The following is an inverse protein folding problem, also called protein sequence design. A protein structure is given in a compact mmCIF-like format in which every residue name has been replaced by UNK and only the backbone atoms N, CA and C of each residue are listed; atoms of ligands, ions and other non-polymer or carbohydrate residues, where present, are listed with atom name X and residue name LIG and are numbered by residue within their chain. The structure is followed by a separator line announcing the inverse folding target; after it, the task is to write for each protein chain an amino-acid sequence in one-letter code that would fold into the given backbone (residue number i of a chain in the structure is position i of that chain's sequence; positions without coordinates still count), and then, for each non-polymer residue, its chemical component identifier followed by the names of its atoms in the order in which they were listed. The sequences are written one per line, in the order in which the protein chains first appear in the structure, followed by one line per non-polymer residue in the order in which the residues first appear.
data_IF_969248986351
#
_entry.id   IF_969248986351
#
_cell.length_a   1.000
_cell.length_b   1.000
_cell.length_c   1.000
_cell.angle_alpha   90.00
_cell.angle_beta   90.00
_cell.angle_gamma   90.00
#
_symmetry.space_group_name_H-M   'P 1'
#
loop_
_entity.id
_entity.type
_entity.pdbx_description
1 polymer ?
#
# COMPACT_ATOMS: atom_id res chain seq x y z
N UNK A 1 -6.78 -7.41 27.70
CA UNK A 1 -6.12 -5.98 27.17
C UNK A 1 -6.87 -4.68 26.99
N UNK A 2 -6.96 -3.44 27.24
CA UNK A 2 -7.21 -2.33 27.26
C UNK A 2 -6.33 -1.34 26.39
N UNK A 3 -6.75 -1.15 25.01
CA UNK A 3 -5.81 -0.26 24.30
C UNK A 3 -6.12 1.27 25.10
N UNK A 4 -5.35 2.04 25.06
CA UNK A 4 -5.56 3.58 25.68
C UNK A 4 -5.25 4.24 24.00
N UNK A 5 -6.59 4.96 23.20
CA UNK A 5 -6.23 5.75 22.19
C UNK A 5 -5.64 7.11 22.81
N UNK A 6 -5.43 7.67 23.62
CA UNK A 6 -4.94 8.96 24.35
C UNK A 6 -3.51 9.10 23.85
N UNK A 7 -2.60 7.79 23.49
CA UNK A 7 -1.42 7.83 23.33
C UNK A 7 -1.56 8.25 21.54
N UNK A 8 -2.61 7.75 20.63
CA UNK A 8 -2.59 7.82 19.50
C UNK A 8 -2.76 9.16 18.85
N UNK A 9 -3.76 10.16 19.70
CA UNK A 9 -3.81 11.34 19.33
C UNK A 9 -3.05 12.49 19.42
N UNK A 10 -1.96 12.05 20.44
CA UNK A 10 -0.90 12.65 20.81
C UNK A 10 0.05 13.02 19.60
N UNK A 11 0.82 11.78 18.83
CA UNK A 11 1.16 11.59 17.64
C UNK A 11 0.78 12.19 16.33
N UNK A 12 -0.32 12.39 16.58
CA UNK A 12 -1.07 12.65 15.53
C UNK A 12 -1.87 14.44 14.64
N UNK A 13 -1.35 14.89 15.57
CA UNK A 13 -2.13 16.45 16.15
C UNK A 13 -1.26 17.03 16.87
N UNK A 14 -0.38 17.00 17.23
CA UNK A 14 0.69 17.94 18.01
C UNK A 14 1.44 18.46 17.33
N UNK A 15 1.55 19.85 16.51
CA UNK A 15 2.53 19.83 15.80
C UNK A 15 3.53 21.10 17.01
N UNK A 16 3.29 20.82 18.03
CA UNK A 16 3.96 21.10 19.37
C UNK A 16 4.68 20.41 20.28
N UNK A 17 5.71 20.85 20.67
CA UNK A 17 6.40 19.40 21.52
C UNK A 17 5.67 19.67 23.01
N UNK A 18 4.83 18.42 23.61
CA UNK A 18 4.45 18.22 24.69
C UNK A 18 5.10 17.30 24.84
N UNK A 19 5.35 17.65 26.34
CA UNK A 19 6.71 16.99 27.35
C UNK A 19 5.71 16.15 28.40
N UNK A 20 4.71 14.93 27.75
CA UNK A 20 4.19 14.29 28.77
C UNK A 20 5.54 12.79 28.81
N UNK A 21 5.78 13.12 30.41
CA UNK A 21 6.27 11.87 31.34
C UNK A 21 5.52 10.79 31.48
N UNK A 22 5.43 9.92 29.86
CA UNK A 22 4.35 8.55 30.64
C UNK A 22 5.00 7.45 31.67
N UNK A 23 4.81 7.50 33.00
CA UNK A 23 4.76 7.14 33.92
C UNK A 23 3.74 5.47 33.65
N UNK A 24 4.90 4.53 33.63
CA UNK A 24 4.23 3.05 33.74
C UNK A 24 4.75 2.28 35.27
N UNK A 25 3.95 2.38 36.28
CA UNK A 25 4.01 1.85 37.59
C UNK A 25 5.05 3.45 37.77
N UNK A 26 6.12 2.44 38.37
CA UNK A 26 7.31 3.49 39.34
C UNK A 26 8.18 3.75 37.65
N UNK A 27 8.33 3.56 36.64
CA UNK A 27 8.76 4.17 35.36
C UNK A 27 8.32 4.90 34.33
N UNK A 28 9.20 5.99 34.48
CA UNK A 28 9.34 7.14 33.50
C UNK A 28 9.70 6.67 32.56
N UNK A 29 8.93 6.75 31.35
CA UNK A 29 9.18 6.81 29.79
C UNK A 29 9.57 7.69 29.15
N UNK A 30 10.84 7.65 28.62
CA UNK A 30 10.94 9.22 27.99
C UNK A 30 10.34 9.04 26.55
N UNK A 31 9.79 10.34 25.90
CA UNK A 31 9.11 10.46 25.20
C UNK A 31 9.78 10.37 24.09
N UNK A 32 9.58 10.21 22.73
CA UNK A 32 10.14 10.66 21.72
C UNK A 32 10.34 12.37 21.18
N UNK A 33 10.82 13.06 21.46
CA UNK A 33 10.74 14.21 21.00
C UNK A 33 11.03 15.05 19.59
N UNK A 34 11.97 13.99 18.59
CA UNK A 34 11.72 13.98 17.27
C UNK A 34 11.60 12.60 17.00
N UNK A 35 10.83 12.22 16.03
CA UNK A 35 10.80 11.14 14.87
C UNK A 35 12.18 10.99 13.92
N UNK A 36 12.82 10.61 14.03
CA UNK A 36 14.41 10.45 12.66
C UNK A 36 13.76 9.08 11.98
N UNK A 37 14.28 9.48 11.19
CA UNK A 37 14.61 8.17 10.43
C UNK A 37 15.65 8.49 9.45
N UNK A 38 16.92 6.99 9.49
CA UNK A 38 17.96 7.57 9.16
C UNK A 38 18.95 8.90 9.51
N UNK A 39 18.67 9.49 11.17
CA UNK A 39 19.40 10.60 11.03
C UNK A 39 18.38 11.50 10.75
N UNK A 40 17.50 11.52 9.69
CA UNK A 40 16.51 13.01 9.07
C UNK A 40 15.06 12.84 9.86
N UNK A 41 15.03 14.50 10.31
CA UNK A 41 13.47 14.63 10.48
C UNK A 41 12.74 15.13 9.29
N UNK A 42 11.34 15.77 9.73
CA UNK A 42 10.73 15.64 9.02
C UNK A 42 10.79 17.11 8.34
N UNK A 43 11.80 17.98 9.06
CA UNK A 43 11.98 19.39 8.85
C UNK A 43 13.33 19.55 7.96
N UNK A 44 13.71 18.32 7.39
CA UNK A 44 15.00 18.36 6.35
C UNK A 44 13.94 18.26 4.68
N UNK A 45 12.72 17.86 4.78
CA UNK A 45 12.25 17.79 3.69
C UNK A 45 12.91 16.53 2.66
N UNK A 46 13.52 15.74 2.87
CA UNK A 46 13.85 14.77 2.09
C UNK A 46 13.17 14.16 1.43
N UNK A 47 13.24 13.56 0.79
CA UNK A 47 11.94 12.72 -0.14
C UNK A 47 12.19 11.40 0.42
N UNK A 48 11.29 10.50 0.67
CA UNK A 48 11.63 9.07 1.41
C UNK A 48 12.28 8.30 0.24
N UNK A 49 11.67 8.35 -1.14
CA UNK A 49 12.26 7.65 -2.01
C UNK A 49 13.94 8.05 -1.90
N UNK A 50 14.41 8.90 -1.71
CA UNK A 50 15.90 9.20 -1.68
C UNK A 50 16.66 8.59 -0.11
N UNK A 51 15.86 8.64 0.71
CA UNK A 51 16.24 7.43 1.84
C UNK A 51 15.95 6.67 1.83
N UNK A 52 15.27 5.72 1.18
CA UNK A 52 15.06 4.30 1.12
C UNK A 52 16.32 4.33 0.24
N UNK A 53 16.74 4.69 -1.04
CA UNK A 53 18.33 4.52 -2.33
C UNK A 53 18.90 4.78 -1.77
N UNK A 54 19.10 5.39 -0.69
CA UNK A 54 20.76 5.54 0.48
C UNK A 54 20.86 4.32 0.68
N UNK A 55 20.08 4.04 1.27
CA UNK A 55 19.94 2.68 2.41
C UNK A 55 19.94 1.29 1.50
N UNK A 56 19.70 1.44 0.48
CA UNK A 56 19.04 0.17 -0.26
C UNK A 56 18.37 -0.57 0.37
N UNK A 57 17.52 -0.45 0.62
CA UNK A 57 16.14 -0.52 1.43
C UNK A 57 15.15 -0.42 0.32
N UNK A 58 14.46 -1.38 -0.41
CA UNK A 58 13.15 -1.69 -1.30
C UNK A 58 11.85 -0.86 -1.12
N UNK A 59 11.37 0.14 -1.43
CA UNK A 59 10.22 0.52 -1.26
C UNK A 59 9.21 -0.02 -1.07
N UNK A 60 8.34 -0.21 0.11
CA UNK A 60 7.09 -0.62 0.71
C UNK A 60 6.01 -0.77 -0.65
N UNK A 61 6.25 0.68 -1.20
CA UNK A 61 4.94 0.18 -2.51
C UNK A 61 5.33 -1.09 -3.33
N UNK A 62 6.51 -1.16 -3.89
CA UNK A 62 6.84 -2.39 -4.87
C UNK A 62 6.40 -3.81 -3.92
N UNK A 63 6.73 -4.14 -2.87
CA UNK A 63 5.79 -5.57 -2.15
C UNK A 63 4.22 -4.83 -2.63
N UNK A 64 3.60 -4.15 -2.21
CA UNK A 64 2.13 -3.76 -2.04
C UNK A 64 1.77 -4.12 -3.33
N UNK A 65 2.35 -3.69 -4.58
CA UNK A 65 2.08 -3.47 -6.24
C UNK A 65 2.05 -5.13 -6.15
N UNK A 66 3.58 -6.21 -5.97
CA UNK A 66 3.85 -7.04 -6.16
C UNK A 66 2.45 -8.38 -5.97
N UNK A 67 2.24 -7.81 -4.61
CA UNK A 67 1.00 -8.58 -3.22
C UNK A 67 -0.24 -8.12 -4.45
N UNK A 68 -0.70 -7.14 -4.71
CA UNK A 68 -1.87 -7.12 -5.50
C UNK A 68 -2.17 -7.50 -7.02
N UNK A 69 -0.56 -7.68 -7.97
CA UNK A 69 -0.72 -8.53 -9.17
C UNK A 69 -0.83 -9.82 -8.85
N UNK A 70 -0.45 -10.38 -7.51
CA UNK A 70 -0.86 -11.81 -7.50
C UNK A 70 -1.94 -11.96 -7.36
N UNK A 71 -3.09 -11.26 -6.59
CA UNK A 71 -4.08 -11.57 -5.88
C UNK A 71 -4.61 -11.60 -7.34
N UNK A 72 -4.46 -10.60 -8.10
CA UNK A 72 -5.07 -10.53 -9.64
C UNK A 72 -5.00 -11.97 -10.52
N UNK A 73 -3.96 -12.46 -10.17
CA UNK A 73 -3.69 -13.62 -11.00
C UNK A 73 -4.62 -14.62 -10.21
N UNK A 74 -5.24 -14.78 -8.92
CA UNK A 74 -5.66 -15.72 -8.32
C UNK A 74 -7.35 -15.39 -8.36
N UNK A 75 -7.88 -14.33 -8.54
CA UNK A 75 -8.87 -13.79 -9.05
C UNK A 75 -9.44 -14.43 -10.90
N UNK A 76 -8.42 -14.35 -11.48
CA UNK A 76 -8.37 -14.94 -12.50
C UNK A 76 -8.83 -15.98 -13.05
N UNK A 77 -7.82 -16.80 -11.76
CA UNK A 77 -7.93 -18.59 -11.65
C UNK A 77 -9.59 -18.97 -10.94
N UNK A 78 -9.80 -17.85 -10.81
CA UNK A 78 -10.99 -18.26 -9.47
C UNK A 78 -12.50 -18.73 -10.72
N UNK A 79 -12.99 -19.54 -10.12
CA UNK A 79 -14.20 -20.19 -10.59
C UNK A 79 -15.39 -19.54 -10.99
N UNK A 80 -16.22 -19.19 -11.98
CA UNK A 80 -17.17 -18.21 -12.34
C UNK A 80 -17.85 -18.01 -11.08
N UNK A 81 -18.79 -17.35 -10.33
CA UNK A 81 -19.94 -17.01 -9.62
C UNK A 81 -19.51 -16.70 -8.26
N UNK A 82 -17.76 -16.81 -8.01
CA UNK A 82 -17.09 -16.09 -6.89
C UNK A 82 -17.73 -14.63 -6.81
N UNK A 83 -18.51 -14.28 -5.60
CA UNK A 83 -18.28 -12.50 -5.62
C UNK A 83 -17.04 -12.06 -5.75
N UNK A 84 -16.21 -12.47 -5.35
CA UNK A 84 -14.77 -11.23 -5.82
C UNK A 84 -14.45 -11.51 -7.34
N UNK A 85 -14.87 -11.87 -8.40
CA UNK A 85 -14.65 -12.30 -9.15
C UNK A 85 -15.83 -11.28 -10.26
N UNK A 86 -17.26 -11.45 -9.34
CA UNK A 86 -18.18 -11.16 -10.07
C UNK A 86 -17.93 -9.72 -10.25
N UNK A 87 -17.97 -9.06 -9.29
CA UNK A 87 -18.05 -7.32 -8.49
C UNK A 87 -16.64 -7.16 -9.77
N UNK A 88 -15.44 -7.78 -9.67
CA UNK A 88 -14.81 -7.09 -10.42
C UNK A 88 -14.68 -7.15 -11.82
N UNK A 89 -15.34 -7.80 -12.50
CA UNK A 89 -15.73 -7.95 -13.97
C UNK A 89 -17.52 -6.59 -13.71
N UNK A 90 -18.11 -6.44 -12.54
CA UNK A 90 -19.06 -5.76 -13.03
C UNK A 90 -18.38 -3.86 -13.18
N UNK A 91 -19.29 -2.99 -14.19
CA UNK A 91 -19.03 -1.64 -14.23
C UNK A 91 -19.96 -1.35 -13.67
N UNK A 92 -19.75 -0.87 -12.24
CA UNK A 92 -21.16 -0.09 -11.47
C UNK A 92 -21.10 1.58 -12.62
N UNK A 93 -22.46 1.29 -13.31
CA UNK A 93 -22.57 2.74 -13.98
C UNK A 93 -23.44 3.67 -12.85
N UNK A 94 -23.32 4.92 -13.05
CA UNK A 94 -23.72 6.30 -12.44
C UNK A 94 -22.91 7.03 -11.93
N UNK A 95 -23.79 7.91 -11.38
CA UNK A 95 -22.88 9.31 -10.51
C UNK A 95 -22.32 9.00 -9.38
N UNK A 96 -21.12 9.29 -9.57
CA UNK A 96 -20.00 8.90 -7.97
C UNK A 96 -19.88 10.01 -7.10
N UNK A 97 -20.21 9.51 -5.75
CA UNK A 97 -20.55 10.16 -4.52
C UNK A 97 -19.15 11.58 -4.20
N UNK A 98 -19.58 12.52 -3.95
CA UNK A 98 -18.38 13.51 -3.64
C UNK A 98 -17.35 12.58 -2.27
N UNK A 99 -16.28 12.51 -2.87
CA UNK A 99 -15.35 11.88 -1.84
C UNK A 99 -14.53 10.88 -2.19
N UNK A 100 -15.24 10.11 -3.00
CA UNK A 100 -15.09 8.47 -3.21
C UNK A 100 -13.88 8.95 -4.41
N UNK A 101 -12.91 8.15 -4.17
CA UNK A 101 -11.85 7.89 -5.23
C UNK A 101 -12.06 7.29 -6.17
N UNK A 102 -11.78 8.50 -7.44
CA UNK A 102 -11.79 8.39 -9.21
C UNK A 102 -11.20 6.91 -9.35
N UNK A 103 -10.04 6.77 -9.13
CA UNK A 103 -9.59 5.49 -9.80
C UNK A 103 -10.27 4.30 -8.89
N UNK A 104 -11.09 2.94 -9.88
CA UNK A 104 -11.17 1.77 -9.22
C UNK A 104 -10.34 1.05 -9.16
N UNK A 105 -10.22 0.25 -8.14
CA UNK A 105 -8.99 -1.23 -7.76
C UNK A 105 -8.74 -1.36 -9.72
N UNK A 106 -9.76 -1.88 -10.45
CA UNK A 106 -9.39 -2.55 -11.70
C UNK A 106 -9.08 -1.40 -12.50
N UNK A 107 -8.94 -0.48 -13.07
CA UNK A 107 -8.34 1.17 -13.65
C UNK A 107 -6.90 1.20 -13.28
N UNK A 108 -6.53 1.12 -11.75
CA UNK A 108 -5.40 1.52 -11.10
C UNK A 108 -4.53 -0.25 -11.33
N UNK A 109 -4.88 -1.49 -11.42
CA UNK A 109 -4.02 -2.51 -11.72
C UNK A 109 -4.45 -2.48 -13.06
N UNK A 110 -5.01 -2.33 -13.97
CA UNK A 110 -4.71 -2.02 -15.43
C UNK A 110 -3.47 -1.48 -16.03
N UNK A 111 -3.39 -0.10 -15.61
CA UNK A 111 -2.36 0.82 -15.28
C UNK A 111 -1.29 0.03 -14.73
N UNK A 112 -1.13 -0.48 -13.59
CA UNK A 112 -0.10 -0.93 -12.98
C UNK A 112 0.61 -2.26 -13.90
N UNK A 113 -0.38 -3.37 -14.10
CA UNK A 113 -0.02 -4.35 -15.03
C UNK A 113 0.78 -3.61 -16.62
N UNK A 114 0.21 -2.76 -17.02
CA UNK A 114 0.63 -2.04 -18.18
C UNK A 114 2.00 -1.44 -18.29
N UNK A 115 1.98 -0.66 -17.05
CA UNK A 115 3.70 0.13 -16.29
C UNK A 115 4.78 -0.93 -16.04
N UNK A 116 4.10 -1.76 -15.46
CA UNK A 116 5.06 -2.99 -15.03
C UNK A 116 5.37 -4.07 -15.76
N UNK A 117 4.62 -4.68 -16.14
CA UNK A 117 4.68 -5.97 -16.93
C UNK A 117 3.99 -5.81 -18.57
N UNK A 118 3.78 -4.64 -19.05
CA UNK A 118 3.32 -4.43 -20.47
C UNK A 118 2.48 -4.86 -20.86
N UNK A 119 1.64 -5.72 -19.99
CA UNK A 119 0.63 -6.42 -20.52
C UNK A 119 -1.18 -5.56 -21.03
N UNK A 120 -1.42 -5.73 -22.01
CA UNK A 120 -2.55 -4.53 -21.89
C UNK A 120 -4.16 -5.14 -21.06
N UNK A 121 -4.68 -4.00 -21.00
CA UNK A 121 -5.96 -4.41 -20.31
C UNK A 121 -6.99 -5.62 -20.52
N UNK A 122 -7.03 -5.58 -22.25
CA UNK A 122 -7.90 -6.03 -22.71
C UNK A 122 -7.54 -8.15 -22.74
N UNK A 123 -6.47 -8.16 -22.19
CA UNK A 123 -5.67 -9.58 -22.20
C UNK A 123 -5.38 -9.78 -20.67
N UNK A 124 -5.49 -8.94 -20.35
CA UNK A 124 -5.37 -8.85 -18.69
C UNK A 124 -5.35 -10.63 -17.50
N UNK A 125 -6.87 -10.55 -18.12
CA UNK A 125 -7.47 -11.64 -17.25
C UNK A 125 -7.08 -13.34 -17.76
N UNK A 126 -6.46 -13.30 -19.20
CA UNK A 126 -6.15 -13.99 -19.37
C UNK A 126 -4.69 -14.32 -19.75
N UNK A 127 -3.76 -13.72 -19.91
CA UNK A 127 -2.64 -13.50 -19.08
C UNK A 127 -2.10 -14.12 -17.70
N UNK A 128 -3.14 -13.39 -16.71
CA UNK A 128 -3.38 -13.36 -15.47
C UNK A 128 -3.56 -15.36 -14.98
N UNK A 129 -4.80 -15.43 -15.93
CA UNK A 129 -5.77 -17.09 -15.98
C UNK A 129 -4.15 -18.20 -15.83
N UNK A 130 -3.39 -18.07 -16.65
CA UNK A 130 -2.39 -18.51 -17.00
C UNK A 130 -1.39 -18.33 -15.97
N UNK A 131 -1.44 -19.59 -14.76
CA UNK A 131 -0.65 -19.56 -13.70
C UNK A 131 1.21 -19.53 -14.32
N UNK A 132 1.63 -20.53 -15.13
CA UNK A 132 2.87 -20.15 -15.77
C UNK A 132 3.66 -18.58 -16.26
N UNK A 133 3.04 -18.41 -16.42
CA UNK A 133 3.11 -16.84 -17.68
C UNK A 133 2.81 -16.09 -16.78
N UNK A 134 1.86 -15.91 -16.18
CA UNK A 134 1.71 -14.84 -15.08
C UNK A 134 2.83 -15.01 -13.66
N UNK A 135 3.23 -15.97 -13.24
CA UNK A 135 4.65 -16.06 -12.10
C UNK A 135 5.95 -15.93 -12.94
N UNK A 136 6.09 -15.83 -14.33
CA UNK A 136 7.53 -15.64 -14.74
C UNK A 136 7.47 -13.95 -15.06
N UNK A 137 6.16 -13.42 -14.96
CA UNK A 137 6.25 -12.16 -15.41
C UNK A 137 5.84 -11.92 -14.11
N UNK A 138 5.61 -11.82 -12.73
CA UNK A 138 5.82 -11.56 -11.41
C UNK A 138 7.52 -11.73 -11.27
N UNK A 139 8.22 -12.43 -11.69
CA UNK A 139 9.73 -12.19 -11.62
C UNK A 139 10.24 -11.35 -12.20
N UNK A 140 9.85 -10.50 -12.97
CA UNK A 140 10.47 -9.44 -13.62
C UNK A 140 10.43 -8.57 -12.94
N UNK A 141 9.47 -8.31 -11.79
CA UNK A 141 9.72 -7.02 -11.38
C UNK A 141 10.59 -7.05 -9.68
N UNK A 142 11.25 -5.89 -9.81
CA UNK A 142 12.30 -5.61 -9.15
C UNK A 142 11.33 -6.14 -7.66
N UNK A 143 12.14 -7.14 -6.63
CA UNK A 143 11.64 -7.05 -5.26
C UNK A 143 12.21 -6.31 -4.52
#
# INVERSE_FOLDING_TARGET
MRISTSKSESMVLARKKVECLLQVGEEVLPQVEEFKVAGLSLRDRVRSSNIWEEHGVEPLLLHIEWSQLGWLGHLARMPSGRLPLEVFRTCPTGRWPHGRPRTRWRDYISRLAWEQLGVPSEELMEVAGERAVWASLLKLLPL
#
